data_IF_025270481731
#
_entry.id   IF_025270481731
#
_cell.length_a   1.000
_cell.length_b   1.000
_cell.length_c   1.000
_cell.angle_alpha   90.00
_cell.angle_beta   90.00
_cell.angle_gamma   90.00
#
_symmetry.space_group_name_H-M   'P 1'
#
loop_
_entity.id
_entity.type
_entity.pdbx_description
1 polymer ?
#
# COMPACT_ATOMS: atom_id res chain seq x y z
N UNK A 1 -1.26 9.72 4.65
CA UNK A 1 -1.95 8.44 6.06
C UNK A 1 -1.19 7.46 5.82
N UNK A 2 -0.55 6.93 7.33
CA UNK A 2 0.39 5.65 7.37
C UNK A 2 -0.78 4.43 8.07
N UNK A 3 -0.74 3.45 7.36
CA UNK A 3 -1.90 2.30 7.78
C UNK A 3 -1.13 1.00 7.69
N UNK A 4 -1.93 0.52 8.68
CA UNK A 4 -1.28 -1.15 8.54
C UNK A 4 -2.82 -1.72 9.12
N UNK A 5 -2.89 -2.48 7.54
CA UNK A 5 -4.48 -3.16 7.26
C UNK A 5 -4.58 -4.62 8.05
N UNK A 6 -4.84 -5.52 8.00
CA UNK A 6 -5.95 -6.24 8.65
C UNK A 6 -5.01 -7.61 8.04
N UNK A 7 -3.50 -8.15 8.54
CA UNK A 7 -3.09 -9.27 8.35
C UNK A 7 -3.88 -10.58 7.86
N UNK A 8 -2.97 -11.60 7.11
CA UNK A 8 -3.74 -12.76 6.48
C UNK A 8 -3.57 -14.10 7.49
N UNK A 9 -3.75 -13.68 8.40
CA UNK A 9 -3.55 -14.75 9.53
C UNK A 9 -4.58 -15.78 10.34
N UNK A 10 -5.88 -14.91 10.01
CA UNK A 10 -7.20 -15.16 10.10
C UNK A 10 -8.09 -16.29 8.92
N UNK A 11 -9.22 -15.83 8.73
CA UNK A 11 -10.44 -16.62 7.84
C UNK A 11 -10.20 -15.53 6.61
N UNK A 12 -9.78 -15.79 5.50
CA UNK A 12 -9.24 -15.13 4.28
C UNK A 12 -10.33 -14.40 3.73
N UNK A 13 -11.93 -14.91 3.99
CA UNK A 13 -12.69 -13.92 3.42
C UNK A 13 -13.06 -13.06 4.52
N UNK A 14 -13.02 -12.82 5.74
CA UNK A 14 -13.08 -11.88 6.82
C UNK A 14 -12.18 -10.76 6.61
N UNK A 15 -10.38 -11.18 6.86
CA UNK A 15 -9.62 -11.11 6.78
C UNK A 15 -9.75 -9.85 5.13
N UNK A 16 -10.61 -9.83 3.94
CA UNK A 16 -10.50 -9.24 2.78
C UNK A 16 -11.77 -8.12 3.27
N UNK A 17 -13.01 -8.35 3.91
CA UNK A 17 -13.61 -7.79 4.34
C UNK A 17 -13.41 -6.47 4.95
N UNK A 18 -12.37 -6.53 5.88
CA UNK A 18 -12.20 -5.60 7.12
C UNK A 18 -11.16 -4.80 6.13
N UNK A 19 -10.23 -5.24 4.96
CA UNK A 19 -9.29 -4.52 4.46
C UNK A 19 -10.14 -3.72 3.39
N UNK A 20 -11.06 -4.18 3.05
CA UNK A 20 -11.64 -3.50 2.10
C UNK A 20 -12.42 -2.27 2.55
N UNK A 21 -13.55 -2.44 3.93
CA UNK A 21 -13.71 -1.46 4.92
C UNK A 21 -12.85 -0.72 4.94
N UNK A 22 -11.75 -1.09 5.47
CA UNK A 22 -10.62 0.25 6.06
C UNK A 22 -10.02 1.29 4.85
N UNK A 23 -10.23 0.56 3.70
CA UNK A 23 -10.15 1.24 2.57
C UNK A 23 -10.88 2.29 2.02
N UNK A 24 -12.21 1.85 2.14
CA UNK A 24 -13.91 2.71 1.86
C UNK A 24 -13.56 4.00 2.56
N UNK A 25 -13.59 3.75 4.29
CA UNK A 25 -13.22 4.74 5.12
C UNK A 25 -12.02 5.71 5.16
N UNK A 26 -10.85 4.78 4.84
CA UNK A 26 -10.10 5.96 4.10
C UNK A 26 -10.04 6.79 2.78
N UNK A 27 -10.96 6.45 1.56
CA UNK A 27 -11.35 6.74 0.78
C UNK A 27 -12.14 8.27 1.14
N UNK A 28 -12.86 8.04 1.71
CA UNK A 28 -14.16 8.79 2.09
C UNK A 28 -13.30 9.63 2.56
N UNK A 29 -12.45 9.92 4.06
CA UNK A 29 -11.98 10.87 4.59
C UNK A 29 -11.14 11.54 3.80
N UNK A 30 -10.20 10.84 2.70
CA UNK A 30 -9.74 11.33 1.67
C UNK A 30 -10.48 12.63 0.65
N UNK A 31 -11.92 12.30 0.76
CA UNK A 31 -12.70 13.09 -0.48
C UNK A 31 -13.17 14.27 0.74
N UNK A 32 -13.08 13.97 1.62
CA UNK A 32 -13.86 14.84 3.41
C UNK A 32 -12.50 15.74 3.16
N UNK A 33 -11.22 15.24 3.01
CA UNK A 33 -10.12 16.67 2.89
C UNK A 33 -9.81 17.45 1.96
N UNK A 34 -10.04 16.78 0.86
CA UNK A 34 -10.64 17.41 -0.53
C UNK A 34 -11.59 18.73 -0.08
N UNK A 35 -12.67 18.06 -0.25
CA UNK A 35 -13.66 19.17 0.01
C UNK A 35 -13.04 20.60 0.87
N UNK A 36 -12.68 20.37 2.26
CA UNK A 36 -12.28 21.33 3.13
C UNK A 36 -11.17 21.87 2.80
N UNK A 37 -10.04 21.28 1.87
CA UNK A 37 -8.46 21.94 1.74
C UNK A 37 -8.88 22.36 0.14
N UNK A 38 -9.32 21.77 -0.98
CA UNK A 38 -9.14 21.84 -2.46
C UNK A 38 -9.39 23.21 -2.88
N UNK A 39 -10.19 23.87 -1.68
CA UNK A 39 -10.43 25.41 -2.01
C UNK A 39 -9.08 26.40 -2.08
N UNK A 40 -7.96 26.43 -1.24
CA UNK A 40 -6.55 26.20 -1.15
C UNK A 40 -5.66 26.41 -1.65
N UNK A 41 -5.77 25.03 -2.86
CA UNK A 41 -4.61 24.48 -3.85
C UNK A 41 -5.08 23.26 -3.87
N UNK A 42 -3.75 22.28 -4.90
CA UNK A 42 -3.74 21.22 -4.94
C UNK A 42 -3.29 20.78 -3.52
N UNK A 43 -4.31 19.76 -3.28
CA UNK A 43 -3.96 18.46 -2.05
C UNK A 43 -3.49 17.36 -2.51
N UNK A 44 -2.16 17.19 -2.32
CA UNK A 44 -1.22 15.80 -2.64
C UNK A 44 -1.46 14.97 -1.30
N UNK A 45 -1.65 13.69 -1.26
CA UNK A 45 -2.03 12.69 -0.85
C UNK A 45 -0.97 11.66 -0.47
N UNK A 46 -0.46 10.65 0.28
CA UNK A 46 0.66 10.07 0.44
C UNK A 46 -0.14 8.79 1.24
N UNK A 47 -0.47 7.69 0.79
CA UNK A 47 -0.72 6.74 1.90
C UNK A 47 0.18 5.47 1.72
N UNK A 48 0.84 5.20 2.70
CA UNK A 48 2.00 4.30 3.17
C UNK A 48 1.70 3.20 4.39
N UNK A 49 2.21 2.52 4.19
CA UNK A 49 1.89 1.21 5.11
C UNK A 49 2.21 0.17 5.06
N UNK A 50 1.77 -1.14 5.82
CA UNK A 50 1.69 -2.42 5.51
C UNK A 50 0.07 -2.42 5.09
N UNK A 51 -0.05 -3.54 4.21
CA UNK A 51 -1.51 -3.39 3.55
C UNK A 51 -1.92 -4.97 3.32
N UNK A 52 -1.08 -5.38 3.97
CA UNK A 52 -1.13 -7.43 3.93
C UNK A 52 -1.54 -7.78 2.45
N UNK A 53 -1.89 -6.97 1.11
CA UNK A 53 -2.28 -7.40 -0.05
C UNK A 53 -1.50 -6.63 -0.97
N UNK A 54 -1.43 -6.99 -1.93
CA UNK A 54 -0.68 -6.05 -3.34
C UNK A 54 -1.80 -6.34 -4.45
N UNK A 55 -1.82 -5.18 -5.62
CA UNK A 55 -2.66 -5.19 -7.31
C UNK A 55 -2.53 -6.09 -8.00
N UNK A 56 -1.29 -7.00 -8.05
CA UNK A 56 -0.64 -7.81 -8.93
C UNK A 56 -0.08 -9.61 -8.16
N UNK A 57 -0.62 -9.32 -6.71
CA UNK A 57 -0.54 -10.89 -6.35
C UNK A 57 -2.08 -11.52 -6.30
N UNK A 58 -2.00 -12.80 -7.22
CA UNK A 58 -3.13 -13.32 -7.67
C UNK A 58 -3.89 -14.26 -6.61
N UNK A 59 -2.97 -14.32 -5.16
CA UNK A 59 -4.17 -14.31 -3.78
C UNK A 59 -5.05 -13.41 -3.43
N UNK A 60 -4.68 -12.48 -3.96
CA UNK A 60 -6.05 -11.17 -3.66
C UNK A 60 -6.39 -10.35 -4.79
N UNK A 61 -6.42 -11.18 -6.00
CA UNK A 61 -7.01 -11.06 -7.82
C UNK A 61 -8.68 -10.57 -7.33
N UNK A 62 -9.19 -11.12 -6.39
CA UNK A 62 -10.59 -10.58 -6.13
C UNK A 62 -10.83 -9.22 -5.03
N UNK A 63 -10.04 -8.67 -4.30
CA UNK A 63 -9.74 -8.15 -3.22
C UNK A 63 -10.00 -6.43 -4.17
N UNK A 64 -10.40 -5.50 -3.87
CA UNK A 64 -10.65 -4.41 -3.86
C UNK A 64 -9.72 -3.10 -3.40
N UNK A 65 -8.72 -3.30 -2.15
CA UNK A 65 -8.19 -2.68 -1.23
C UNK A 65 -7.13 -1.73 -2.14
N UNK A 66 -6.71 -2.52 -2.75
CA UNK A 66 -5.71 -1.85 -3.59
C UNK A 66 -5.98 -1.08 -4.56
N UNK A 67 -6.87 -1.75 -5.36
CA UNK A 67 -7.89 -1.31 -6.58
C UNK A 67 -8.70 0.04 -6.49
N UNK A 68 -9.40 0.29 -5.01
CA UNK A 68 -9.84 1.41 -4.58
C UNK A 68 -9.02 2.52 -4.59
N UNK A 69 -7.81 2.71 -4.43
CA UNK A 69 -6.48 3.64 -4.14
C UNK A 69 -6.08 4.37 -6.16
N UNK A 70 -6.15 2.91 -6.81
CA UNK A 70 -5.70 2.98 -8.37
C UNK A 70 -6.84 3.64 -9.07
N UNK A 71 -8.36 3.58 -8.81
CA UNK A 71 -9.23 3.55 -9.19
C UNK A 71 -9.69 5.29 -8.98
N UNK A 72 -9.03 5.86 -7.93
CA UNK A 72 -9.37 6.93 -7.27
C UNK A 72 -7.76 7.88 -7.77
N UNK A 73 -7.46 7.66 -8.46
CA UNK A 73 -6.28 8.43 -8.99
C UNK A 73 -4.72 8.63 -8.05
N UNK A 74 -4.69 6.97 -7.34
CA UNK A 74 -3.62 6.91 -6.99
C UNK A 74 -2.09 6.13 -7.43
N UNK A 75 -0.94 6.94 -7.84
CA UNK A 75 -0.08 5.70 -8.24
C UNK A 75 0.31 5.15 -7.62
N UNK A 76 1.35 3.99 -7.74
CA UNK A 76 1.76 2.92 -7.18
C UNK A 76 3.10 3.00 -6.74
N UNK A 77 3.61 3.07 -6.02
CA UNK A 77 5.61 2.74 -6.19
C UNK A 77 6.51 2.11 -6.72
N UNK A 78 5.30 0.73 -6.59
CA UNK A 78 6.12 -0.32 -7.48
C UNK A 78 5.55 -0.81 -8.92
N UNK A 79 4.79 0.41 -9.50
CA UNK A 79 4.53 -0.01 -11.02
C UNK A 79 5.79 0.19 -11.82
N UNK A 80 5.67 -0.85 -12.72
CA UNK A 80 6.92 -1.32 -13.82
C UNK A 80 8.19 -1.88 -12.66
N UNK A 81 8.19 -2.00 -11.33
CA UNK A 81 9.23 -2.72 -10.60
C UNK A 81 9.29 -4.02 -10.64
N UNK A 82 10.02 -4.94 -10.82
CA UNK A 82 9.74 -6.58 -10.80
C UNK A 82 9.68 -6.93 -9.29
N UNK A 83 8.89 -8.10 -9.11
CA UNK A 83 8.62 -8.32 -8.20
C UNK A 83 9.74 -8.87 -6.99
N UNK A 84 10.85 -9.47 -7.43
CA UNK A 84 11.82 -9.57 -7.18
C UNK A 84 12.72 -8.35 -6.32
N UNK A 85 12.70 -7.25 -7.55
CA UNK A 85 12.97 -5.90 -6.23
C UNK A 85 12.46 -5.18 -5.01
N UNK A 86 10.99 -5.66 -4.78
CA UNK A 86 9.81 -5.15 -3.98
C UNK A 86 9.29 -5.79 -2.85
N UNK A 87 10.46 -7.24 -2.69
CA UNK A 87 9.89 -7.72 -1.73
C UNK A 87 9.90 -7.66 -0.45
N UNK A 88 9.09 -7.23 0.23
CA UNK A 88 8.49 -6.47 1.67
C UNK A 88 8.64 -7.09 2.71
N UNK A 89 7.78 -8.29 2.13
CA UNK A 89 8.16 -9.20 3.49
C UNK A 89 8.85 -10.59 2.87
N UNK A 90 10.20 -11.14 3.33
CA UNK A 90 11.07 -12.20 2.48
C UNK A 90 10.32 -13.24 3.14
N UNK A 91 10.32 -14.27 2.17
CA UNK A 91 9.42 -15.62 2.63
C UNK A 91 10.37 -16.17 4.01
N UNK A 92 9.50 -16.84 4.85
CA UNK A 92 10.01 -17.52 5.81
C UNK A 92 9.50 -19.16 5.75
N UNK A 93 9.64 -20.29 6.64
CA UNK A 93 8.91 -21.67 6.42
C UNK A 93 7.65 -21.86 6.29
N UNK A 94 6.54 -20.84 6.74
CA UNK A 94 5.48 -21.14 6.45
C UNK A 94 4.67 -20.12 4.74
N UNK A 95 4.85 -19.14 4.85
CA UNK A 95 4.78 -18.19 3.80
C UNK A 95 5.86 -18.01 2.58
N UNK A 96 5.57 -17.49 1.71
CA UNK A 96 6.00 -17.20 0.59
C UNK A 96 6.56 -16.05 0.36
N UNK A 97 7.47 -15.36 -0.19
CA UNK A 97 7.92 -14.33 -0.66
C UNK A 97 6.55 -12.96 -0.82
N UNK A 98 6.55 -11.67 0.07
CA UNK A 98 5.25 -10.89 -0.58
C UNK A 98 5.95 -9.70 -1.01
N UNK A 99 5.30 -8.69 -1.16
CA UNK A 99 5.13 -7.19 -1.56
C UNK A 99 3.53 -6.57 -0.75
N UNK A 100 3.89 -6.75 0.48
CA UNK A 100 3.06 -5.79 1.35
C UNK A 100 2.87 -4.30 1.76
N UNK A 101 3.92 -3.98 1.70
CA UNK A 101 4.22 -2.60 1.96
C UNK A 101 4.32 -1.98 0.90
N UNK A 102 3.44 -0.90 0.71
CA UNK A 102 3.02 0.17 -0.76
C UNK A 102 3.12 1.71 -0.04
N UNK A 103 3.23 2.35 -0.84
CA UNK A 103 3.34 3.73 -1.31
C UNK A 103 2.80 4.21 -2.28
N UNK A 104 1.84 4.70 -1.65
CA UNK A 104 0.52 5.28 -2.90
C UNK A 104 0.09 7.12 -2.90
N UNK A 105 0.46 7.46 -4.11
CA UNK A 105 0.86 8.70 -4.12
C UNK A 105 -0.50 9.33 -5.30
N UNK A 106 -1.42 10.50 -4.51
CA UNK A 106 -1.96 11.40 -5.87
C UNK A 106 -1.41 13.20 -5.74
N UNK A 107 -1.85 13.39 -6.93
CA UNK A 107 -0.73 15.21 -7.20
C UNK A 107 0.47 15.00 -6.59
N UNK A 108 0.93 13.71 -6.67
CA UNK A 108 2.58 13.95 -6.30
C UNK A 108 3.20 13.27 -7.50
N UNK A 109 4.70 13.48 -7.79
CA UNK A 109 5.09 12.24 -8.38
C UNK A 109 6.36 11.57 -7.36
N UNK A 110 6.14 10.76 -7.99
CA UNK A 110 6.87 9.39 -7.74
C UNK A 110 8.48 9.35 -8.58
N UNK A 111 9.56 9.57 -7.82
CA UNK A 111 11.51 10.42 -8.88
C UNK A 111 11.75 8.01 -8.30
N UNK A 112 11.71 7.70 -7.53
CA UNK A 112 12.12 6.17 -7.40
C UNK A 112 11.77 5.53 -5.79
N UNK A 113 11.50 4.42 -6.25
CA UNK A 113 11.31 3.69 -4.53
C UNK A 113 12.13 2.53 -5.17
N UNK A 114 12.68 1.93 -3.64
CA UNK A 114 13.60 0.81 -3.81
C UNK A 114 13.05 0.07 -2.23
N UNK A 115 13.60 -1.21 -1.82
CA UNK A 115 13.48 -2.12 -0.79
C UNK A 115 15.13 -1.60 0.06
N UNK A 116 14.84 -1.65 1.32
CA UNK A 116 15.98 -1.70 2.08
C UNK A 116 16.15 -2.95 2.68
N UNK A 117 16.85 -3.75 2.74
CA UNK A 117 16.93 -5.14 3.45
C UNK A 117 16.93 -4.25 5.36
N UNK A 118 16.24 -5.21 5.67
CA UNK A 118 16.65 -5.05 7.55
C UNK A 118 16.60 -6.03 7.91
N UNK A 119 17.42 -6.12 8.97
CA UNK A 119 17.69 -7.06 10.08
C UNK A 119 16.48 -7.86 10.30
N UNK A 120 16.76 -8.88 10.36
CA UNK A 120 15.92 -10.21 10.75
C UNK A 120 15.21 -10.07 12.07
N UNK A 121 16.31 -9.57 12.67
CA UNK A 121 16.83 -8.74 14.78
C UNK A 121 15.49 -7.78 14.50
N UNK A 122 15.27 -7.43 13.92
CA UNK A 122 14.65 -5.93 14.00
C UNK A 122 13.32 -5.37 13.74
N UNK A 123 13.16 -7.01 12.26
CA UNK A 123 12.15 -6.95 11.60
C UNK A 123 11.62 -7.70 10.86
N UNK A 124 10.59 -8.48 10.96
CA UNK A 124 10.47 -9.51 9.58
C UNK A 124 10.13 -8.79 8.12
N UNK A 125 10.21 -7.31 7.92
CA UNK A 125 9.35 -6.83 7.00
C UNK A 125 11.08 -6.18 6.92
N UNK A 126 11.46 -5.58 5.37
CA UNK A 126 12.14 -4.96 5.04
C UNK A 126 11.73 -3.55 4.81
N UNK A 127 12.27 -2.60 5.30
CA UNK A 127 11.95 -1.06 5.31
C UNK A 127 11.77 -1.36 3.39
N UNK A 128 10.56 -0.16 2.96
CA UNK A 128 10.40 0.65 2.16
C UNK A 128 10.66 1.95 1.84
N UNK A 129 11.34 2.72 1.15
CA UNK A 129 11.71 3.90 0.46
C UNK A 129 11.76 4.32 -0.43
N UNK A 130 10.91 6.00 -1.17
CA UNK A 130 10.12 6.09 -1.90
C UNK A 130 10.92 7.69 -1.73
N UNK A 131 11.45 7.94 -2.99
CA UNK A 131 11.60 9.70 -3.18
C UNK A 131 10.48 10.74 -4.28
N UNK A 132 9.99 11.08 -3.42
CA UNK A 132 8.67 12.15 -4.10
C UNK A 132 8.89 13.58 -4.15
N UNK A 133 8.00 13.94 -5.64
CA UNK A 133 8.13 15.48 -5.48
C UNK A 133 6.26 15.85 -5.36
N UNK A 134 6.54 16.75 -4.57
CA UNK A 134 4.83 17.45 -4.62
C UNK A 134 4.87 18.56 -5.37
#
# INVERSE_FOLDING_TARGET
YAVHLKSNRGEISEDIAIREESMQQLIGHIHEMNEAYGKLGSVSYIVGGDFNTAPDDSRFAGETTTRLLRDNGFSWCWENIPFAQRISLPADKLFPAACFDHIFLRNAKLNSARVIETSRRSSDHNAIFAEVRL
#
